data_IF_164681887019
#
_entry.id   IF_164681887019
#
_cell.length_a   1.000
_cell.length_b   1.000
_cell.length_c   1.000
_cell.angle_alpha   90.00
_cell.angle_beta   90.00
_cell.angle_gamma   90.00
#
_symmetry.space_group_name_H-M   'P 1'
#
loop_
_entity.id
_entity.type
_entity.pdbx_description
1 polymer ?
#
# COMPACT_ATOMS: atom_id res chain seq x y z
N UNK A 1 -25.76 -2.26 7.97
CA UNK A 1 -25.17 -1.11 8.33
C UNK A 1 -23.76 -0.60 8.39
N UNK A 2 -23.14 -1.50 9.19
CA UNK A 2 -21.56 -1.74 9.37
C UNK A 2 -20.59 -1.60 7.90
N UNK A 3 -21.26 -2.85 7.18
CA UNK A 3 -21.07 -3.17 6.11
C UNK A 3 -21.07 -2.23 4.67
N UNK A 4 -21.91 -0.97 4.49
CA UNK A 4 -21.71 -0.18 4.17
C UNK A 4 -20.78 1.20 4.63
N UNK A 5 -20.51 1.09 5.80
CA UNK A 5 -19.38 1.60 6.02
C UNK A 5 -17.69 1.37 5.63
N UNK A 6 -17.73 -0.05 5.98
CA UNK A 6 -16.41 -0.30 5.63
C UNK A 6 -16.15 -0.20 3.87
N UNK A 7 -17.48 -0.27 2.90
CA UNK A 7 -17.34 -0.32 1.63
C UNK A 7 -16.88 1.35 1.35
N UNK A 8 -18.02 2.50 1.82
CA UNK A 8 -17.81 3.97 2.09
C UNK A 8 -15.63 4.01 2.42
N UNK A 9 -15.41 3.49 3.44
CA UNK A 9 -14.02 3.88 3.89
C UNK A 9 -13.03 3.04 2.52
N UNK A 10 -13.19 1.93 2.25
CA UNK A 10 -12.36 1.10 1.15
C UNK A 10 -12.53 2.22 0.01
N UNK A 11 -13.63 2.88 -0.24
CA UNK A 11 -13.52 3.97 -1.77
C UNK A 11 -13.20 5.41 -1.28
N UNK A 12 -13.35 5.77 -0.20
CA UNK A 12 -12.21 6.80 0.21
C UNK A 12 -11.45 6.88 0.66
N UNK A 13 -10.52 6.02 0.44
CA UNK A 13 -9.32 5.12 0.29
C UNK A 13 -8.60 5.54 -1.23
N UNK A 14 -9.48 5.26 -2.30
CA UNK A 14 -9.18 5.33 -3.30
C UNK A 14 -9.53 6.57 -4.27
N UNK A 15 -9.03 8.19 -3.28
CA UNK A 15 -9.28 8.93 -3.96
C UNK A 15 -7.57 9.45 -4.72
N UNK A 16 -7.99 10.09 -5.56
CA UNK A 16 -6.36 10.01 -6.43
C UNK A 16 -5.99 11.40 -6.54
N UNK A 17 -6.85 12.49 -5.66
CA UNK A 17 -6.49 14.05 -5.46
C UNK A 17 -5.61 14.20 -4.01
N UNK A 18 -4.01 14.79 -4.51
CA UNK A 18 -3.15 14.81 -3.37
C UNK A 18 -3.65 15.24 -2.21
N UNK A 19 -4.27 16.47 -2.16
CA UNK A 19 -4.62 17.65 -1.21
C UNK A 19 -5.98 16.16 -0.09
N UNK A 20 -6.52 15.51 -1.07
CA UNK A 20 -7.43 14.48 -0.94
C UNK A 20 -6.71 13.50 -0.01
N UNK A 21 -5.92 13.11 -0.59
CA UNK A 21 -5.19 11.91 0.29
C UNK A 21 -4.44 12.06 1.30
N UNK A 22 -4.17 13.13 1.55
CA UNK A 22 -3.55 13.59 2.93
C UNK A 22 -4.63 13.79 4.11
N UNK A 23 -5.79 14.43 3.70
CA UNK A 23 -7.15 14.33 4.55
C UNK A 23 -7.99 13.30 4.84
N UNK A 24 -7.49 12.25 4.02
CA UNK A 24 -8.33 10.78 4.07
C UNK A 24 -7.15 9.94 5.27
N UNK A 25 -5.69 9.92 5.16
CA UNK A 25 -4.96 9.56 6.07
C UNK A 25 -4.93 10.17 7.49
N UNK A 26 -5.07 11.70 7.63
CA UNK A 26 -5.40 12.30 8.89
C UNK A 26 -6.48 11.86 9.49
N UNK A 27 -7.61 11.55 8.45
CA UNK A 27 -8.88 11.21 8.97
C UNK A 27 -8.98 9.50 9.66
N UNK A 28 -8.08 8.82 8.66
CA UNK A 28 -8.45 7.55 9.25
C UNK A 28 -7.80 7.46 10.48
N UNK A 29 -6.64 8.41 11.12
CA UNK A 29 -6.05 7.98 12.64
C UNK A 29 -6.61 8.63 13.52
N UNK A 30 -7.43 9.60 13.66
CA UNK A 30 -8.28 9.91 14.33
C UNK A 30 -9.10 9.61 15.12
N UNK A 31 -10.20 10.35 16.19
CA UNK A 31 -11.16 9.42 16.67
C UNK A 31 -12.39 9.06 16.20
N UNK A 32 -12.59 9.48 15.03
CA UNK A 32 -13.55 9.29 14.74
C UNK A 32 -13.98 8.09 13.48
N UNK A 33 -12.61 7.34 13.28
CA UNK A 33 -12.41 6.02 12.34
C UNK A 33 -11.94 5.03 13.94
N UNK A 34 -12.59 4.10 14.00
CA UNK A 34 -11.85 3.27 14.83
C UNK A 34 -10.75 2.39 14.55
N UNK A 35 -10.01 2.07 15.56
CA UNK A 35 -8.65 1.14 14.97
C UNK A 35 -8.73 0.18 13.98
N UNK A 36 -9.63 -0.71 14.24
CA UNK A 36 -9.11 -1.55 12.93
C UNK A 36 -9.73 -0.85 11.70
N UNK A 37 -10.19 -0.01 11.91
CA UNK A 37 -11.00 0.44 10.78
C UNK A 37 -9.75 1.12 9.48
N UNK A 38 -9.00 1.94 10.27
CA UNK A 38 -7.79 2.80 9.77
C UNK A 38 -6.92 1.82 9.51
N UNK A 39 -6.82 0.32 9.49
CA UNK A 39 -5.86 -0.44 8.34
C UNK A 39 -6.53 -0.53 7.40
N UNK A 40 -7.55 -0.48 6.93
CA UNK A 40 -8.60 -0.65 5.77
C UNK A 40 -8.75 0.70 5.07
N UNK A 41 -8.82 1.57 5.62
CA UNK A 41 -8.72 3.16 5.04
C UNK A 41 -7.16 3.36 4.62
N UNK A 42 -6.01 3.18 5.19
CA UNK A 42 -5.19 3.15 4.74
C UNK A 42 -4.50 2.38 3.50
N UNK A 43 -4.84 1.24 3.32
CA UNK A 43 -4.93 0.24 2.73
C UNK A 43 -5.68 0.52 1.52
N UNK A 44 -6.62 1.32 1.38
CA UNK A 44 -7.48 1.90 0.50
C UNK A 44 -6.31 2.88 -0.59
N UNK A 45 -6.37 3.64 0.14
CA UNK A 45 -4.81 5.05 -0.27
C UNK A 45 -3.70 4.28 -0.50
N UNK A 46 -3.17 3.06 -0.19
CA UNK A 46 -2.05 2.63 -0.92
C UNK A 46 -2.28 1.95 -1.61
N UNK A 47 -3.43 1.23 -2.25
CA UNK A 47 -4.01 0.82 -3.47
C UNK A 47 -4.82 1.72 -4.57
N UNK A 48 -5.07 2.55 -4.14
CA UNK A 48 -6.03 3.50 -5.45
C UNK A 48 -5.05 3.93 -6.05
N UNK A 49 -3.81 4.01 -5.89
CA UNK A 49 -2.58 5.36 -6.84
C UNK A 49 -1.40 5.01 -6.44
N UNK A 50 -0.46 5.39 -7.24
CA UNK A 50 0.83 5.38 -7.28
C UNK A 50 1.06 6.77 -6.30
N UNK A 51 0.74 7.65 -6.31
CA UNK A 51 0.92 8.80 -5.29
C UNK A 51 0.27 8.40 -3.77
N UNK A 52 -0.88 7.68 -3.91
CA UNK A 52 -1.54 7.09 -2.87
C UNK A 52 -0.83 5.90 -2.33
N UNK A 53 -0.20 5.04 -2.68
CA UNK A 53 1.14 4.05 -1.98
C UNK A 53 2.04 4.63 -1.70
N UNK A 54 2.70 6.08 -2.12
CA UNK A 54 3.91 6.56 -1.56
C UNK A 54 3.18 7.39 -0.48
N UNK A 55 2.39 7.82 -0.37
CA UNK A 55 1.22 8.81 0.76
C UNK A 55 1.20 7.90 2.10
N UNK A 56 0.21 7.20 1.75
CA UNK A 56 0.39 5.64 2.50
C UNK A 56 1.70 5.22 3.44
N UNK A 57 2.93 5.28 2.47
CA UNK A 57 3.60 4.55 3.13
C UNK A 57 4.59 5.47 3.86
N UNK A 58 4.45 6.94 3.25
CA UNK A 58 5.00 7.73 4.29
C UNK A 58 4.73 8.25 5.13
N UNK A 59 2.99 8.23 5.62
CA UNK A 59 2.14 8.10 6.61
C UNK A 59 2.63 7.57 7.67
N UNK A 60 2.57 5.93 7.47
CA UNK A 60 2.93 5.00 8.12
C UNK A 60 4.44 4.92 9.10
N UNK A 61 5.21 5.79 8.31
CA UNK A 61 6.80 5.84 8.86
C UNK A 61 6.99 7.06 9.54
N UNK A 62 5.79 7.71 9.51
CA UNK A 62 5.72 9.43 10.27
C UNK A 62 4.86 9.11 11.05
N UNK A 63 4.57 8.42 11.35
CA UNK A 63 3.32 8.16 12.57
C UNK A 63 3.14 6.74 13.19
N UNK A 64 4.83 5.89 13.16
CA UNK A 64 4.92 4.34 13.29
C UNK A 64 4.57 4.04 14.70
N UNK A 65 4.90 5.34 15.63
CA UNK A 65 5.01 4.92 17.35
C UNK A 65 3.70 4.94 17.90
N UNK A 66 2.74 5.68 17.06
CA UNK A 66 1.51 5.54 17.56
C UNK A 66 0.60 4.19 16.82
N UNK A 67 0.98 4.10 15.68
CA UNK A 67 0.44 2.78 15.00
C UNK A 67 1.08 1.46 15.97
N UNK A 68 2.13 1.15 15.58
CA UNK A 68 2.60 -0.20 16.50
C UNK A 68 2.00 -0.09 18.11
N UNK A 69 2.21 1.14 18.52
CA UNK A 69 1.53 1.17 19.92
C UNK A 69 0.21 0.81 19.87
N UNK A 70 -0.64 1.59 18.99
CA UNK A 70 -2.64 0.80 18.79
C UNK A 70 -2.91 -0.54 18.58
N UNK A 71 -1.65 -1.39 17.79
CA UNK A 71 -1.72 -2.55 17.50
C UNK A 71 -1.13 -3.68 18.34
N UNK A 72 -0.06 -3.15 18.94
CA UNK A 72 0.74 -4.03 20.02
C UNK A 72 1.73 -4.93 19.69
N UNK A 73 1.93 -5.15 17.87
CA UNK A 73 2.18 -6.22 17.18
C UNK A 73 1.38 -7.25 16.87
N UNK A 74 0.36 -6.88 17.40
CA UNK A 74 -1.28 -7.94 16.82
C UNK A 74 -1.18 -7.76 15.41
N UNK A 75 -2.34 -8.95 14.81
CA UNK A 75 -2.60 -9.18 13.35
C UNK A 75 -2.66 -8.14 12.38
N UNK A 76 -3.32 -7.14 12.64
CA UNK A 76 -3.44 -5.88 12.59
C UNK A 76 -2.02 -4.52 11.89
N UNK A 77 -1.05 -4.82 12.61
CA UNK A 77 0.15 -4.11 12.02
C UNK A 77 0.98 -5.27 10.77
N UNK A 78 0.90 -6.70 11.18
CA UNK A 78 1.17 -7.01 9.46
C UNK A 78 0.38 -6.62 8.27
N UNK A 79 -0.96 -6.48 8.64
CA UNK A 79 -1.60 -6.28 7.20
C UNK A 79 -1.55 -4.91 7.19
N UNK A 80 -1.34 -3.99 8.32
CA UNK A 80 -0.96 -2.45 7.49
C UNK A 80 0.43 -2.84 6.77
N UNK A 81 1.20 -2.82 7.45
CA UNK A 81 2.55 -3.15 6.64
C UNK A 81 2.28 -3.99 5.30
N UNK A 82 1.91 -4.82 5.14
CA UNK A 82 1.67 -5.47 3.89
C UNK A 82 0.81 -4.81 3.10
N UNK A 83 0.10 -4.28 3.16
CA UNK A 83 -1.01 -3.27 2.42
C UNK A 83 -0.91 -1.95 1.75
N UNK A 84 0.34 -1.52 2.88
CA UNK A 84 1.21 -0.20 2.32
C UNK A 84 2.64 -0.77 1.69
N UNK A 85 3.11 -2.00 1.82
CA UNK A 85 4.56 -1.87 1.02
C UNK A 85 4.27 -3.07 -0.35
N UNK A 86 3.29 -4.16 0.01
CA UNK A 86 3.79 -5.01 -1.42
C UNK A 86 3.17 -4.73 -2.45
N UNK A 87 2.78 -3.34 -2.66
CA UNK A 87 2.36 -2.81 -4.60
C UNK A 87 3.92 -1.98 -4.91
N UNK A 88 4.79 -2.11 -4.32
CA UNK A 88 5.91 -1.68 -4.75
C UNK A 88 6.97 -2.78 -6.08
N UNK A 89 7.50 -2.08 -6.86
CA UNK A 89 7.54 -3.03 -7.84
C UNK A 89 9.32 -2.32 -8.40
N UNK A 90 9.91 -1.96 -7.45
CA UNK A 90 11.68 -1.59 -7.04
C UNK A 90 12.52 -1.54 -6.24
N UNK A 91 13.40 -2.03 -6.64
CA UNK A 91 14.63 -2.17 -5.54
C UNK A 91 15.11 -1.21 -4.31
N UNK A 92 15.08 -0.15 -4.88
CA UNK A 92 14.90 1.30 -3.53
C UNK A 92 13.98 1.21 -2.88
N UNK A 93 12.96 0.53 -2.89
CA UNK A 93 11.78 0.81 -1.74
C UNK A 93 12.03 -0.80 -0.96
N UNK A 94 12.52 -1.68 -1.66
CA UNK A 94 13.05 -3.24 -0.70
C UNK A 94 14.08 -2.46 0.67
N UNK A 95 14.67 -1.97 -0.24
CA UNK A 95 16.10 -1.48 0.57
C UNK A 95 15.58 -0.60 1.49
N UNK A 96 14.43 0.68 1.41
CA UNK A 96 13.99 1.46 2.37
C UNK A 96 13.55 0.69 3.25
N UNK A 97 12.27 -0.61 2.82
CA UNK A 97 11.36 -1.02 3.85
C UNK A 97 12.21 -1.89 4.93
N UNK A 98 12.94 -2.32 4.52
CA UNK A 98 13.88 -3.24 4.84
C UNK A 98 14.64 -2.35 6.68
N UNK A 99 15.38 -1.04 5.99
CA UNK A 99 16.72 -0.41 7.04
C UNK A 99 15.30 0.25 7.89
N UNK A 100 13.77 0.90 7.28
CA UNK A 100 13.10 1.49 8.38
C UNK A 100 12.85 0.16 9.61
N UNK A 101 12.69 -0.96 9.14
CA UNK A 101 12.24 -2.03 10.30
C UNK A 101 13.57 -2.44 11.18
N UNK A 102 14.92 -2.28 10.50
CA UNK A 102 16.04 -2.22 11.32
C UNK A 102 15.80 -1.65 12.57
N UNK A 103 15.50 -0.56 12.24
CA UNK A 103 15.70 0.94 12.80
C UNK A 103 14.07 0.93 13.56
N UNK A 104 13.56 0.46 13.35
CA UNK A 104 11.70 0.28 14.11
C UNK A 104 11.05 -0.88 14.23
N UNK A 105 12.17 -2.16 15.19
CA UNK A 105 11.85 -2.95 15.34
C UNK A 105 10.03 -3.47 15.34
N UNK A 106 9.51 -4.81 14.98
CA UNK A 106 8.26 -5.47 14.85
C UNK A 106 8.33 -6.69 15.00
N UNK A 107 8.77 -7.41 16.07
CA UNK A 107 8.82 -8.56 16.27
C UNK A 107 8.29 -9.67 15.89
N UNK A 108 7.00 -9.06 16.07
CA UNK A 108 4.89 -9.90 15.81
C UNK A 108 5.26 -9.78 14.32
N UNK A 109 5.60 -9.22 13.53
CA UNK A 109 5.83 -8.70 11.71
C UNK A 109 7.02 -8.80 11.11
N UNK A 110 7.98 -9.33 11.47
CA UNK A 110 9.23 -9.26 10.59
C UNK A 110 9.31 -10.86 10.53
N UNK A 111 8.37 -11.33 10.29
CA UNK A 111 8.36 -12.84 8.82
C UNK A 111 7.18 -11.79 7.90
N UNK A 112 6.41 -11.16 8.01
CA UNK A 112 5.89 -10.04 7.00
C UNK A 112 6.40 -9.53 6.38
N UNK A 113 7.70 -8.21 7.25
CA UNK A 113 8.52 -7.41 6.67
C UNK A 113 9.34 -8.44 5.62
N UNK A 114 9.92 -9.57 5.68
CA UNK A 114 10.56 -10.35 5.30
C UNK A 114 10.02 -10.82 3.54
N UNK A 115 8.37 -11.34 3.95
CA UNK A 115 7.60 -11.58 2.71
C UNK A 115 7.54 -10.12 1.60
N UNK A 116 7.32 -8.90 2.49
CA UNK A 116 7.31 -8.19 1.56
C UNK A 116 8.10 -7.20 1.13
N UNK A 117 9.33 -7.16 1.09
CA UNK A 117 10.89 -6.82 0.95
C UNK A 117 10.75 -8.13 0.09
N UNK A 118 10.87 -9.45 -0.25
CA UNK A 118 10.94 -10.19 -1.34
C UNK A 118 10.28 -9.90 -2.41
N UNK A 119 8.53 -10.14 -2.37
CA UNK A 119 7.19 -9.67 -3.13
C UNK A 119 8.01 -8.20 -3.81
N UNK A 120 8.20 -7.22 -2.90
CA UNK A 120 8.79 -5.98 -3.81
C UNK A 120 9.67 -6.49 -5.12
N UNK A 121 11.32 -7.37 -4.73
CA UNK A 121 11.70 -7.19 -5.34
C UNK A 121 11.69 -8.86 -6.48
N UNK A 122 10.70 -9.54 -6.36
CA UNK A 122 9.79 -10.14 -7.04
C UNK A 122 8.70 -9.38 -8.22
N UNK A 123 8.64 -8.51 -7.76
CA UNK A 123 7.44 -7.59 -8.72
C UNK A 123 8.31 -6.48 -9.73
N UNK A 124 9.63 -6.21 -9.30
CA UNK A 124 10.75 -5.25 -9.74
C UNK A 124 11.07 -5.87 -10.96
N UNK A 125 11.78 -7.83 -10.77
CA UNK A 125 12.02 -8.81 -11.92
C UNK A 125 11.00 -9.05 -12.82
N UNK A 126 9.88 -8.88 -12.61
CA UNK A 126 8.62 -9.10 -13.19
C UNK A 126 8.48 -8.02 -14.32
N UNK A 127 8.56 -6.66 -13.31
CA UNK A 127 8.10 -5.13 -14.28
C UNK A 127 9.59 -5.35 -15.39
N UNK A 128 10.70 -5.33 -14.77
CA UNK A 128 12.18 -5.78 -15.45
C UNK A 128 11.59 -6.33 -17.00
N UNK A 129 11.65 -7.54 -16.47
CA UNK A 129 11.42 -8.85 -17.94
C UNK A 129 10.05 -8.66 -18.66
N UNK A 130 8.68 -7.82 -18.00
CA UNK A 130 7.92 -8.20 -19.18
C UNK A 130 6.90 -6.80 -19.77
N UNK A 131 7.65 -5.98 -19.05
CA UNK A 131 6.83 -4.57 -18.91
C UNK A 131 7.03 -4.20 -20.61
N UNK A 132 8.30 -4.46 -21.43
CA UNK A 132 7.77 -4.22 -22.62
C UNK A 132 7.70 -4.94 -23.79
N UNK A 133 7.13 -6.25 -23.00
CA UNK A 133 6.54 -7.52 -24.08
C UNK A 133 5.54 -7.17 -24.16
N UNK A 134 4.49 -6.59 -22.80
CA UNK A 134 3.08 -6.11 -22.16
C UNK A 134 2.85 -4.92 -23.54
N UNK A 135 3.95 -3.74 -23.12
CA UNK A 135 3.83 -2.36 -23.51
C UNK A 135 3.43 -2.67 -25.29
N UNK A 136 3.99 -3.35 -26.10
CA UNK A 136 3.82 -3.75 -27.41
C UNK A 136 2.81 -4.72 -27.86
N UNK A 137 2.40 -5.73 -26.93
CA UNK A 137 1.06 -6.20 -26.93
C UNK A 137 0.12 -5.31 -27.17
N UNK A 138 -0.29 -4.09 -26.06
CA UNK A 138 -1.13 -3.40 -25.81
C UNK A 138 -1.02 -2.16 -27.14
N UNK A 139 -0.12 -1.82 -27.69
CA UNK A 139 0.12 -0.99 -29.04
C UNK A 139 -0.43 -1.48 -30.03
N UNK A 140 0.09 -3.11 -30.48
CA UNK A 140 -0.42 -3.96 -31.47
C UNK A 140 -2.41 -4.54 -31.16
N UNK A 141 -2.99 -3.97 -30.16
CA UNK A 141 -4.81 -4.24 -29.95
C UNK A 141 -5.12 -2.75 -29.98
N UNK A 142 -4.31 -1.41 -30.35
CA UNK A 142 -4.82 -0.82 -30.15
C UNK A 142 -5.45 -0.21 -31.46
N UNK A 143 -4.36 -0.85 -32.70
CA UNK A 143 -5.06 -0.88 -33.86
C UNK A 143 -6.44 -1.41 -34.35
N UNK A 144 -7.51 -1.03 -34.90
CA UNK A 144 -8.46 -1.28 -35.59
C UNK A 144 -8.57 -2.99 -36.42
N UNK A 145 -9.43 -3.69 -36.21
CA UNK A 145 -9.48 -5.11 -36.71
C UNK A 145 -9.25 -4.64 -38.50
N UNK A 146 -8.19 -5.54 -38.57
CA UNK A 146 -8.11 -5.20 -40.37
C UNK A 146 -9.28 -6.07 -40.57
N UNK A 147 -10.10 -5.11 -41.44
CA UNK A 147 -11.24 -5.32 -42.34
C UNK A 147 -10.90 -6.09 -43.51
N UNK A 148 -11.53 -7.49 -43.28
CA UNK A 148 -11.27 -8.68 -44.61
C UNK A 148 -13.16 -8.04 -45.47
#
# INVERSE_FOLDING_TARGET
>A
MQEEKNRIERVLGAISQPELIQKVLTFALSEEVRPQDTVSVIGGVAGGSKQGRKAAWKFVRDNWEELYNRYQGGFLISRLIKLTVDGFANDKMATEVKAFFESHPAPSAERTVQQCCENILLNAAWLKRDADNIHHYFLQRKAPPATV
#
